data_IF_611443428979
#
_entry.id   IF_611443428979
#
_cell.length_a   1.000
_cell.length_b   1.000
_cell.length_c   1.000
_cell.angle_alpha   90.00
_cell.angle_beta   90.00
_cell.angle_gamma   90.00
#
_symmetry.space_group_name_H-M   'P 1'
#
loop_
_entity.id
_entity.type
_entity.pdbx_description
1 polymer ?
#
# COMPACT_ATOMS: atom_id res chain seq x y z
N UNK A 1 7.34 -16.15 -1.35
CA UNK A 1 6.87 -16.64 -0.32
C UNK A 1 7.30 -18.40 -0.84
N UNK A 2 7.57 -18.96 0.17
CA UNK A 2 7.92 -20.68 -0.17
C UNK A 2 5.98 -20.94 -0.48
N UNK A 3 5.29 -21.04 -1.52
CA UNK A 3 4.31 -21.74 -1.82
C UNK A 3 4.15 -22.77 -1.79
N UNK A 4 3.46 -23.42 -1.21
CA UNK A 4 3.78 -24.85 -1.10
C UNK A 4 2.85 -25.03 -2.23
N UNK A 5 2.96 -25.88 -2.80
CA UNK A 5 2.84 -26.64 -4.94
C UNK A 5 1.51 -27.34 -4.54
N UNK A 6 1.05 -27.09 -3.45
CA UNK A 6 -0.35 -27.96 -2.45
C UNK A 6 -1.80 -26.89 -2.78
N UNK A 7 -0.88 -25.67 -2.94
CA UNK A 7 -2.10 -24.27 -2.45
C UNK A 7 -2.59 -24.46 -4.21
N UNK A 8 -4.08 -24.85 -3.92
CA UNK A 8 -5.19 -24.85 -5.66
C UNK A 8 -6.47 -23.86 -5.70
N UNK A 9 -6.29 -23.18 -7.00
CA UNK A 9 -7.07 -22.83 -6.92
C UNK A 9 -8.10 -22.91 -8.17
N UNK A 10 -9.89 -23.66 -7.80
CA UNK A 10 -10.36 -23.94 -8.72
C UNK A 10 -11.93 -22.65 -9.32
N UNK A 11 -11.82 -23.03 -10.74
CA UNK A 11 -12.96 -22.35 -11.20
C UNK A 11 -13.76 -23.76 -11.93
N UNK A 12 -14.90 -23.13 -11.36
CA UNK A 12 -16.17 -24.25 -11.84
C UNK A 12 -16.75 -23.46 -13.11
N UNK A 13 -17.30 -24.08 -14.48
CA UNK A 13 -17.38 -23.00 -15.37
C UNK A 13 -18.55 -24.21 -16.43
N UNK A 14 -19.68 -24.03 -16.26
CA UNK A 14 -20.52 -25.23 -17.31
C UNK A 14 -20.16 -26.14 -17.03
N UNK A 15 -19.83 -26.61 -15.98
CA UNK A 15 -19.48 -28.45 -15.26
C UNK A 15 -18.25 -28.99 -15.39
N UNK A 16 -17.54 -27.76 -16.07
CA UNK A 16 -15.72 -27.68 -16.20
C UNK A 16 -14.94 -27.29 -14.67
N UNK A 17 -14.24 -28.33 -14.73
CA UNK A 17 -13.66 -27.90 -13.76
C UNK A 17 -11.88 -27.29 -14.03
N UNK A 18 -11.86 -26.17 -13.75
CA UNK A 18 -10.41 -25.31 -14.51
C UNK A 18 -9.43 -24.99 -13.06
N UNK A 19 -8.30 -25.86 -13.18
CA UNK A 19 -7.59 -25.48 -12.07
C UNK A 19 -6.64 -24.49 -12.81
N UNK A 20 -6.13 -23.17 -11.70
CA UNK A 20 -5.13 -22.08 -11.73
C UNK A 20 -3.98 -22.44 -11.54
N UNK A 21 -2.67 -21.86 -11.64
CA UNK A 21 -1.50 -22.31 -11.32
C UNK A 21 -1.41 -20.63 -10.78
N UNK A 22 -0.49 -20.74 -9.40
CA UNK A 22 -0.29 -18.91 -8.89
C UNK A 22 0.80 -18.74 -9.51
N UNK A 23 0.76 -17.35 -9.88
CA UNK A 23 2.38 -16.58 -11.00
C UNK A 23 1.72 -16.62 -12.01
N UNK A 24 1.46 -18.07 -12.28
CA UNK A 24 1.36 -18.04 -14.23
C UNK A 24 -0.49 -17.17 -14.27
N UNK A 25 -1.36 -17.56 -13.53
CA UNK A 25 -2.32 -17.51 -13.78
C UNK A 25 -3.34 -16.42 -12.93
N UNK A 26 -3.09 -16.55 -11.71
CA UNK A 26 -3.24 -15.81 -10.46
C UNK A 26 -1.55 -15.05 -9.42
N UNK A 27 -2.06 -14.32 -8.55
CA UNK A 27 -1.07 -13.96 -7.95
C UNK A 27 -2.26 -13.74 -6.63
N UNK A 28 -1.58 -14.39 -5.15
CA UNK A 28 -2.45 -13.94 -3.97
C UNK A 28 -2.13 -12.90 -3.50
N UNK A 29 -3.17 -12.13 -3.44
CA UNK A 29 -3.34 -10.39 -2.52
C UNK A 29 -3.40 -10.42 -1.27
N UNK A 30 -4.22 -11.51 -0.56
CA UNK A 30 -4.68 -11.13 0.65
C UNK A 30 -5.03 -12.67 0.91
N UNK A 31 -4.15 -13.29 1.76
CA UNK A 31 -4.61 -14.46 2.53
C UNK A 31 -3.50 -14.42 3.88
N UNK A 32 -3.48 -15.91 5.03
CA UNK A 32 -3.35 -16.26 6.10
C UNK A 32 -3.47 -17.73 5.97
N UNK A 33 -2.83 -17.73 7.49
CA UNK A 33 -2.48 -19.45 7.50
C UNK A 33 -3.80 -20.36 7.34
N UNK A 34 -4.91 -19.77 7.40
CA UNK A 34 -6.12 -20.42 7.47
C UNK A 34 -6.82 -20.09 6.47
N UNK A 35 -6.51 -19.78 5.19
CA UNK A 35 -7.46 -18.82 4.31
C UNK A 35 -7.66 -19.64 3.00
N UNK A 36 -8.75 -20.51 3.55
CA UNK A 36 -9.59 -21.47 2.44
C UNK A 36 -11.12 -20.95 1.95
N UNK A 37 -11.55 -21.47 1.06
CA UNK A 37 -12.84 -21.41 0.33
C UNK A 37 -13.30 -22.52 0.10
N UNK A 38 -14.00 -23.30 0.88
CA UNK A 38 -13.94 -25.03 1.51
C UNK A 38 -14.72 -25.02 0.41
N UNK A 39 -15.83 -24.87 -0.13
CA UNK A 39 -16.64 -24.78 -1.39
C UNK A 39 -16.72 -23.91 -2.21
N UNK A 40 -17.30 -24.83 -3.76
CA UNK A 40 -17.53 -23.68 -4.68
C UNK A 40 -18.48 -22.82 -4.48
N UNK A 41 -18.09 -21.64 -4.63
CA UNK A 41 -18.77 -20.18 -4.43
C UNK A 41 -18.92 -19.27 -5.26
N UNK A 42 -20.24 -18.58 -4.88
CA UNK A 42 -20.89 -18.15 -6.19
C UNK A 42 -19.65 -16.40 -6.21
N UNK A 43 -19.58 -16.06 -7.94
CA UNK A 43 -18.96 -15.08 -8.28
C UNK A 43 -19.94 -13.71 -8.30
N UNK A 44 -19.78 -12.53 -7.93
CA UNK A 44 -20.50 -11.45 -8.21
C UNK A 44 -19.42 -10.42 -8.55
N UNK A 45 -19.88 -9.86 -9.89
CA UNK A 45 -19.20 -9.27 -10.56
C UNK A 45 -19.55 -7.67 -9.83
N UNK A 46 -18.93 -6.37 -9.60
CA UNK A 46 -19.45 -5.23 -9.01
C UNK A 46 -18.40 -3.96 -9.71
N UNK A 47 -18.06 -3.81 -10.99
CA UNK A 47 -17.64 -3.00 -11.71
C UNK A 47 -16.05 -2.92 -11.04
N UNK A 48 -15.65 -1.59 -10.60
CA UNK A 48 -14.63 -1.31 -9.54
C UNK A 48 -15.14 -1.52 -8.28
N UNK A 49 -16.06 -2.02 -7.68
CA UNK A 49 -15.99 -1.93 -6.37
C UNK A 49 -15.98 -1.01 -5.60
N UNK A 50 -16.35 0.17 -5.90
CA UNK A 50 -16.51 1.67 -5.29
C UNK A 50 -17.95 2.15 -4.32
N UNK A 51 -17.53 2.36 -3.57
CA UNK A 51 -18.73 3.54 -3.16
C UNK A 51 -18.09 4.71 -2.70
N UNK A 52 -18.58 5.57 -3.29
CA UNK A 52 -17.71 6.82 -3.30
C UNK A 52 -19.06 8.11 -3.14
N UNK A 53 -20.10 8.09 -2.29
CA UNK A 53 -21.38 9.36 -2.44
C UNK A 53 -21.09 10.36 -2.77
N UNK A 54 -19.50 11.08 -2.72
CA UNK A 54 -19.46 12.10 -3.02
C UNK A 54 -19.31 12.33 -4.59
N UNK A 55 -19.43 10.97 -5.34
CA UNK A 55 -19.61 11.15 -6.67
C UNK A 55 -20.87 10.66 -7.02
N UNK A 56 -21.92 10.25 -6.21
CA UNK A 56 -22.91 9.84 -6.86
C UNK A 56 -22.53 8.34 -7.18
N UNK A 57 -21.42 7.61 -6.26
CA UNK A 57 -21.37 6.37 -7.41
C UNK A 57 -21.19 5.11 -6.09
N UNK A 58 -21.83 3.92 -6.83
CA UNK A 58 -22.13 2.94 -6.02
C UNK A 58 -21.71 1.74 -6.62
N UNK A 59 -21.07 0.98 -6.96
CA UNK A 59 -20.84 -0.39 -7.60
C UNK A 59 -21.36 -1.28 -7.00
N UNK A 60 -21.72 -1.33 -5.70
CA UNK A 60 -22.77 -2.34 -4.98
C UNK A 60 -24.13 -2.54 -4.79
N UNK A 61 -24.71 -1.33 -5.18
CA UNK A 61 -26.24 -1.03 -5.35
C UNK A 61 -26.64 -2.22 -6.10
N UNK A 62 -27.89 -2.19 -5.19
CA UNK A 62 -28.57 -3.98 -5.86
C UNK A 62 -27.46 -5.14 -5.94
N UNK A 63 -26.69 -5.41 -5.60
CA UNK A 63 -25.43 -6.38 -5.50
C UNK A 63 -25.55 -7.07 -4.06
N UNK A 64 -26.34 -8.30 -4.16
CA UNK A 64 -25.66 -9.00 -2.80
C UNK A 64 -24.51 -10.06 -2.98
N UNK A 65 -23.98 -8.97 -1.78
CA UNK A 65 -22.32 -10.06 -1.93
C UNK A 65 -21.83 -11.10 -1.04
N UNK A 66 -23.01 -10.95 0.08
CA UNK A 66 -23.09 -11.70 1.37
C UNK A 66 -22.52 -13.09 1.06
N UNK A 67 -21.45 -13.73 1.74
CA UNK A 67 -20.54 -14.83 1.43
C UNK A 67 -20.68 -15.19 -0.02
N UNK A 68 -20.06 -14.73 -0.31
CA UNK A 68 -19.58 -14.75 -2.19
C UNK A 68 -18.49 -14.17 -2.82
N UNK A 69 -17.84 -14.71 -3.78
CA UNK A 69 -16.45 -14.12 -3.79
C UNK A 69 -17.24 -12.71 -4.84
N UNK A 70 -16.54 -11.61 -4.71
CA UNK A 70 -16.26 -10.55 -5.25
C UNK A 70 -15.35 -9.95 -6.23
N UNK A 71 -15.95 -10.30 -7.50
CA UNK A 71 -15.31 -9.91 -8.84
C UNK A 71 -15.21 -8.23 -9.07
N UNK A 72 -13.82 -7.44 -9.01
CA UNK A 72 -13.91 -6.47 -9.39
C UNK A 72 -12.90 -6.16 -10.63
N UNK A 73 -12.62 -4.75 -11.14
CA UNK A 73 -11.61 -4.34 -12.34
C UNK A 73 -10.45 -3.19 -11.00
N UNK A 74 -9.53 -3.57 -11.44
CA UNK A 74 -8.38 -2.59 -10.86
C UNK A 74 -8.86 -0.99 -11.37
N UNK A 75 -8.11 -0.11 -10.59
CA UNK A 75 -8.10 1.47 -10.93
C UNK A 75 -9.62 1.95 -10.75
N UNK A 76 -10.41 2.81 -11.04
CA UNK A 76 -11.40 3.02 -11.46
C UNK A 76 -11.89 3.66 -12.59
N UNK A 77 -13.58 4.55 -12.72
CA UNK A 77 -13.96 4.68 -13.75
C UNK A 77 -13.46 6.26 -14.50
N UNK A 78 -12.59 6.34 -15.20
CA UNK A 78 -11.88 6.68 -16.35
C UNK A 78 -12.69 8.27 -16.77
N UNK A 79 -12.33 9.35 -16.88
CA UNK A 79 -13.36 10.65 -16.52
C UNK A 79 -12.18 12.06 -16.79
N UNK A 80 -12.40 12.52 -17.91
CA UNK A 80 -11.68 13.95 -18.11
C UNK A 80 -12.34 15.09 -17.06
N UNK A 81 -13.02 14.89 -16.34
CA UNK A 81 -14.13 15.35 -15.61
C UNK A 81 -13.54 15.66 -13.75
N UNK A 82 -13.04 16.72 -14.07
CA UNK A 82 -11.98 17.17 -12.25
C UNK A 82 -13.19 16.72 -11.29
N UNK A 83 -14.41 16.73 -11.64
CA UNK A 83 -15.49 16.92 -10.16
C UNK A 83 -16.28 15.45 -10.29
N UNK A 84 -15.52 14.38 -11.39
CA UNK A 84 -16.05 13.34 -11.02
C UNK A 84 -14.40 12.25 -11.12
N UNK A 85 -14.22 11.60 -9.91
CA UNK A 85 -12.88 10.63 -9.34
C UNK A 85 -11.47 11.63 -9.67
N UNK A 86 -11.59 13.13 -9.95
CA UNK A 86 -10.23 13.87 -10.06
C UNK A 86 -10.18 13.82 -11.62
N UNK A 87 -10.48 13.32 -12.29
CA UNK A 87 -10.16 13.81 -13.52
C UNK A 87 -8.90 12.56 -14.17
N UNK A 88 -7.83 13.18 -14.78
CA UNK A 88 -7.09 12.19 -15.24
C UNK A 88 -5.88 11.34 -14.08
N UNK A 89 -6.13 12.42 -12.55
CA UNK A 89 -5.42 11.79 -11.43
C UNK A 89 -6.19 10.28 -10.98
N UNK A 90 -5.99 9.62 -10.09
CA UNK A 90 -6.40 8.52 -9.77
C UNK A 90 -7.01 8.99 -8.67
N UNK A 91 -8.06 7.82 -7.50
CA UNK A 91 -8.45 8.22 -6.51
C UNK A 91 -8.20 7.44 -5.00
N UNK A 92 -8.44 7.61 -3.92
CA UNK A 92 -8.65 6.53 -3.29
C UNK A 92 -9.06 5.45 -3.80
N UNK A 93 -10.44 5.26 -4.01
CA UNK A 93 -10.93 4.03 -5.06
C UNK A 93 -10.70 3.58 -6.02
N UNK A 94 -8.89 4.02 -6.27
CA UNK A 94 -8.34 2.83 -7.05
C UNK A 94 -7.51 1.67 -6.82
N UNK A 95 -7.64 1.33 -5.51
CA UNK A 95 -6.61 1.26 -5.10
C UNK A 95 -7.11 -0.17 -4.57
N UNK A 96 -6.48 -1.27 -5.00
CA UNK A 96 -6.83 -3.01 -4.18
C UNK A 96 -7.30 -3.06 -2.94
N UNK A 97 -6.50 -2.89 -2.50
CA UNK A 97 -6.82 -2.78 -0.45
C UNK A 97 -7.62 -2.03 0.26
N UNK A 98 -8.29 -0.80 -0.98
CA UNK A 98 -9.39 -0.44 0.02
C UNK A 98 -10.67 -1.11 -0.90
N UNK A 99 -10.62 -1.35 -2.16
CA UNK A 99 -11.82 -2.30 -2.14
C UNK A 99 -12.01 -3.79 -1.92
N UNK A 100 -10.90 -4.20 -1.49
CA UNK A 100 -10.63 -5.18 -1.02
C UNK A 100 -11.84 -5.27 0.55
N UNK A 101 -11.18 -4.25 1.64
CA UNK A 101 -12.01 -4.11 2.46
C UNK A 101 -13.54 -3.40 2.26
N UNK A 102 -13.80 -2.48 1.18
CA UNK A 102 -15.50 -2.41 0.67
C UNK A 102 -16.27 -3.73 0.99
N UNK A 103 -15.42 -4.87 0.00
CA UNK A 103 -15.98 -6.08 -0.06
C UNK A 103 -15.82 -7.16 0.90
N UNK A 104 -14.98 -7.08 1.75
CA UNK A 104 -15.00 -7.78 2.94
C UNK A 104 -16.34 -7.06 4.17
N UNK A 105 -16.18 -5.93 4.21
CA UNK A 105 -16.91 -5.07 5.43
C UNK A 105 -18.56 -5.11 4.86
N UNK A 106 -18.79 -5.64 3.56
CA UNK A 106 -20.01 -6.30 3.15
C UNK A 106 -20.74 -7.92 3.10
N UNK A 107 -19.45 -8.16 3.95
CA UNK A 107 -19.89 -9.97 3.75
C UNK A 107 -19.27 -10.61 2.79
N UNK A 108 -18.37 -9.96 2.13
CA UNK A 108 -17.98 -10.84 0.77
C UNK A 108 -16.79 -12.25 1.32
N UNK A 109 -17.13 -13.17 0.97
CA UNK A 109 -15.82 -14.39 1.64
C UNK A 109 -14.30 -14.26 0.91
N UNK A 110 -14.05 -13.10 -0.34
CA UNK A 110 -13.14 -13.08 -0.62
C UNK A 110 -13.56 -11.60 -1.93
N UNK A 111 -12.09 -11.65 -2.57
CA UNK A 111 -12.00 -10.77 -3.34
C UNK A 111 -11.40 -11.60 -4.69
N UNK A 112 -11.82 -11.15 -5.67
CA UNK A 112 -10.97 -11.02 -7.21
C UNK A 112 -10.92 -9.62 -8.30
N UNK A 113 -9.50 -9.20 -8.45
CA UNK A 113 -8.87 -8.58 -9.00
C UNK A 113 -8.85 -8.77 -9.97
N UNK A 114 -9.08 -7.86 -11.33
CA UNK A 114 -8.57 -8.18 -12.75
C UNK A 114 -8.21 -6.44 -13.04
N UNK A 115 -6.57 -6.58 -13.19
CA UNK A 115 -5.70 -5.64 -13.55
C UNK A 115 -5.67 -5.01 -14.74
N UNK A 116 -6.03 -3.54 -14.75
CA UNK A 116 -6.77 -2.92 -16.18
C UNK A 116 -5.04 -2.88 -17.10
N UNK A 117 -4.37 -3.81 -17.02
CA UNK A 117 -2.61 -3.54 -17.58
C UNK A 117 -3.08 -3.89 -19.47
N UNK A 118 -2.30 -3.95 -20.16
CA UNK A 118 -1.71 -3.96 -21.50
C UNK A 118 -1.37 -6.03 -21.58
N UNK A 119 -2.73 -6.69 -21.86
CA UNK A 119 -1.99 -8.39 -22.23
C UNK A 119 -1.27 -8.30 -22.99
N UNK A 120 -1.01 -7.56 -23.90
CA UNK A 120 0.09 -7.47 -25.31
C UNK A 120 1.40 -7.43 -25.12
N UNK A 121 1.09 -6.34 -23.75
CA UNK A 121 3.06 -6.03 -23.00
C UNK A 121 2.87 -7.54 -21.86
N UNK A 122 3.69 -8.19 -22.31
CA UNK A 122 4.44 -9.48 -20.96
C UNK A 122 5.07 -8.53 -20.32
N UNK A 123 5.69 -7.46 -20.16
CA UNK A 123 6.30 -7.32 -19.29
C UNK A 123 5.05 -6.57 -17.77
N UNK A 124 4.15 -5.93 -18.25
CA UNK A 124 3.01 -5.88 -17.57
C UNK A 124 2.52 -6.67 -16.08
N UNK A 125 1.92 -7.99 -17.03
CA UNK A 125 2.55 -9.10 -15.70
C UNK A 125 3.48 -9.39 -14.77
N UNK A 126 4.79 -9.52 -15.78
CA UNK A 126 5.62 -10.03 -15.12
C UNK A 126 6.52 -9.16 -13.61
N UNK A 127 6.21 -7.53 -14.06
CA UNK A 127 6.01 -6.75 -12.86
C UNK A 127 5.05 -6.91 -12.22
N UNK A 128 3.70 -7.47 -12.33
CA UNK A 128 3.19 -8.01 -10.89
C UNK A 128 3.58 -9.46 -10.59
N UNK A 129 4.10 -10.50 -10.88
CA UNK A 129 4.77 -11.14 -10.47
C UNK A 129 5.94 -10.73 -9.67
N UNK A 130 7.13 -9.90 -10.36
CA UNK A 130 7.90 -9.24 -8.98
C UNK A 130 7.14 -8.94 -7.78
N UNK A 131 6.48 -8.01 -7.82
CA UNK A 131 5.98 -7.26 -7.01
C UNK A 131 5.01 -8.33 -5.74
N UNK A 132 4.77 -8.90 -5.99
CA UNK A 132 4.00 -10.09 -5.24
C UNK A 132 4.89 -11.56 -5.12
N UNK A 133 6.09 -11.52 -5.12
CA UNK A 133 7.07 -12.69 -5.61
C UNK A 133 7.40 -12.51 -3.68
N UNK A 134 7.61 -11.41 -3.19
CA UNK A 134 8.15 -11.56 -1.93
C UNK A 134 7.37 -12.19 -0.91
N UNK A 135 7.65 -12.67 0.73
CA UNK A 135 7.20 -13.16 1.56
C UNK A 135 6.15 -11.60 2.32
N UNK A 136 4.82 -12.11 2.32
CA UNK A 136 4.00 -11.50 3.26
C UNK A 136 4.32 -11.07 4.85
N UNK A 137 4.41 -10.37 5.16
CA UNK A 137 4.88 -9.77 6.74
C UNK A 137 3.66 -9.33 7.33
N UNK A 138 3.28 -9.78 8.80
CA UNK A 138 2.51 -9.14 8.84
C UNK A 138 2.74 -9.33 10.81
N UNK A 139 1.55 -8.38 11.31
CA UNK A 139 2.09 -8.09 12.70
C UNK A 139 1.48 -9.48 13.48
N UNK A 140 2.12 -10.08 14.69
CA UNK A 140 1.23 -11.14 14.89
C UNK A 140 0.20 -11.41 15.71
N UNK A 141 -0.78 -9.83 15.96
CA UNK A 141 -2.10 -9.47 16.71
C UNK A 141 -3.00 -9.72 15.35
N UNK A 142 -2.13 -9.22 14.62
CA UNK A 142 -3.24 -9.03 13.06
C UNK A 142 -4.13 -10.72 13.00
N UNK A 143 -5.16 -10.47 13.41
CA UNK A 143 -5.96 -12.11 13.51
C UNK A 143 -7.14 -12.36 12.25
N UNK A 144 -6.74 -11.12 11.36
CA UNK A 144 -7.71 -11.57 10.15
C UNK A 144 -6.90 -11.33 8.86
N UNK A 145 -6.98 -12.59 7.91
CA UNK A 145 -6.57 -12.26 6.40
C UNK A 145 -7.75 -13.04 5.71
N UNK A 146 -8.21 -11.94 5.36
CA UNK A 146 -8.86 -12.76 4.21
C UNK A 146 -8.88 -13.09 2.46
N UNK A 147 -9.29 -14.35 1.86
CA UNK A 147 -9.36 -14.70 0.59
C UNK A 147 -9.23 -13.13 -0.08
N UNK A 148 -8.13 -12.82 -1.02
CA UNK A 148 -7.77 -12.11 -2.15
C UNK A 148 -6.59 -12.40 -3.56
N UNK A 149 -7.23 -12.54 -4.63
CA UNK A 149 -6.68 -12.76 -5.56
C UNK A 149 -6.36 -11.67 -6.45
N UNK A 150 -5.36 -11.56 -7.10
CA UNK A 150 -5.58 -10.54 -8.67
C UNK A 150 -5.34 -11.52 -9.62
N UNK A 151 -6.34 -11.99 -10.37
CA UNK A 151 -6.22 -12.88 -11.67
C UNK A 151 -5.44 -12.24 -13.18
N UNK A 152 -4.90 -12.97 -13.77
CA UNK A 152 -4.34 -12.69 -15.22
C UNK A 152 -5.36 -11.88 -16.05
N UNK A 153 -5.11 -11.57 -16.70
CA UNK A 153 -6.52 -10.89 -17.71
C UNK A 153 -6.78 -11.81 -18.71
N UNK A 154 -5.29 -12.52 -19.02
CA UNK A 154 -5.82 -13.48 -20.37
C UNK A 154 -7.20 -14.39 -19.80
N UNK A 155 -6.99 -14.99 -18.21
CA UNK A 155 -7.66 -15.65 -17.85
C UNK A 155 -8.60 -15.34 -17.94
N UNK A 156 -9.07 -14.38 -16.89
CA UNK A 156 -10.01 -13.49 -17.14
C UNK A 156 -10.68 -13.74 -18.26
N UNK A 157 -10.10 -13.15 -19.12
CA UNK A 157 -10.96 -13.07 -20.49
C UNK A 157 -11.72 -14.47 -20.86
N UNK A 158 -10.48 -15.64 -20.70
CA UNK A 158 -11.14 -17.24 -21.00
C UNK A 158 -12.28 -17.06 -19.88
N UNK A 159 -12.12 -17.22 -18.52
CA UNK A 159 -13.26 -16.99 -17.45
C UNK A 159 -14.60 -16.42 -17.72
N UNK A 160 -14.64 -15.06 -17.41
CA UNK A 160 -15.44 -13.87 -17.68
C UNK A 160 -16.16 -13.18 -18.86
N UNK A 161 -15.53 -13.11 -19.95
CA UNK A 161 -15.47 -12.58 -20.50
C UNK A 161 -16.69 -13.37 -21.99
N UNK A 162 -17.94 -12.58 -22.80
CA UNK A 162 -18.42 -13.28 -23.62
C UNK A 162 -18.00 -13.50 -24.62
N UNK A 163 -17.87 -14.39 -25.29
CA UNK A 163 -17.00 -15.26 -26.71
C UNK A 163 -17.01 -13.91 -27.89
N UNK A 164 -17.64 -13.17 -27.85
CA UNK A 164 -18.14 -11.98 -28.77
C UNK A 164 -17.61 -11.12 -28.65
N UNK A 165 -16.93 -10.36 -27.86
CA UNK A 165 -16.05 -9.35 -26.86
C UNK A 165 -14.38 -9.62 -26.96
N UNK A 166 -13.93 -9.90 -27.66
CA UNK A 166 -11.90 -9.74 -27.55
C UNK A 166 -11.22 -9.16 -28.26
N UNK A 167 -12.00 -7.48 -28.43
CA UNK A 167 -10.84 -6.64 -29.21
C UNK A 167 -10.47 -5.27 -28.79
N UNK A 168 -10.34 -5.71 -27.47
CA UNK A 168 -9.57 -4.20 -26.36
C UNK A 168 -8.40 -4.98 -26.02
N UNK A 169 -7.38 -3.92 -25.42
CA UNK A 169 -6.50 -4.47 -24.88
C UNK A 169 -6.81 -4.33 -23.06
N UNK A 170 -7.66 -4.07 -22.84
CA UNK A 170 -8.65 -3.83 -21.79
C UNK A 170 -9.74 -4.41 -21.35
N UNK A 171 -9.98 -5.32 -19.94
CA UNK A 171 -11.68 -5.30 -19.91
C UNK A 171 -12.82 -4.63 -19.52
N UNK A 172 -13.51 -4.32 -20.55
CA UNK A 172 -14.56 -3.35 -19.76
C UNK A 172 -15.84 -3.60 -19.13
N UNK A 173 -16.25 -3.04 -17.96
CA UNK A 173 -17.20 -3.52 -17.33
C UNK A 173 -18.52 -4.49 -17.93
N UNK A 174 -19.02 -3.79 -18.83
CA UNK A 174 -20.04 -4.59 -19.95
C UNK A 174 -19.90 -5.86 -20.50
N UNK A 175 -18.08 -6.32 -20.30
CA UNK A 175 -18.05 -7.31 -20.99
C UNK A 175 -18.29 -8.81 -19.97
N UNK A 176 -18.02 -8.80 -18.83
CA UNK A 176 -17.85 -9.46 -17.59
C UNK A 176 -19.31 -9.64 -17.42
N UNK A 177 -19.29 -11.31 -17.26
CA UNK A 177 -20.33 -12.62 -17.22
C UNK A 177 -19.88 -12.85 -16.33
N UNK A 178 -20.70 -13.40 -14.62
CA UNK A 178 -20.19 -14.12 -13.42
C UNK A 178 -21.33 -15.35 -13.37
N UNK A 179 -22.12 -15.35 -14.24
CA UNK A 179 -23.08 -16.30 -14.29
C UNK A 179 -22.90 -17.79 -14.58
N UNK A 180 -22.67 -18.77 -13.53
CA UNK A 180 -22.81 -20.26 -13.65
C UNK A 180 -21.12 -20.31 -13.28
N UNK A 181 -20.20 -19.26 -12.64
CA UNK A 181 -19.17 -19.84 -12.26
C UNK A 181 -19.13 -19.36 -10.75
N UNK A 182 -18.50 -20.71 -10.60
CA UNK A 182 -18.14 -20.63 -8.62
C UNK A 182 -16.39 -20.79 -8.79
N UNK A 183 -15.97 -20.00 -7.39
CA UNK A 183 -14.70 -20.71 -6.79
C UNK A 183 -14.61 -21.28 -5.63
N UNK A 184 -13.39 -22.29 -5.88
CA UNK A 184 -12.97 -22.75 -4.41
C UNK A 184 -11.23 -22.58 -4.43
N UNK A 185 -11.23 -22.44 -3.60
CA UNK A 185 -9.45 -22.60 -3.08
C UNK A 185 -9.39 -23.03 -1.26
N UNK A 186 -8.29 -23.79 -1.57
CA UNK A 186 -7.77 -24.73 -1.14
C UNK A 186 -5.90 -24.27 -0.52
N UNK A 187 -5.87 -23.08 0.51
CA UNK A 187 -4.12 -22.47 0.65
C UNK A 187 -3.77 -23.29 1.97
N UNK A 188 -2.29 -23.58 1.15
CA UNK A 188 -1.33 -24.56 2.34
C UNK A 188 -0.15 -23.42 2.46
N UNK A 189 0.09 -23.11 3.40
CA UNK A 189 1.22 -21.63 3.62
C UNK A 189 2.38 -22.42 4.65
N UNK A 190 3.42 -22.13 4.14
CA UNK A 190 4.91 -21.80 5.23
C UNK A 190 4.69 -20.83 6.03
N UNK A 191 4.67 -21.00 7.45
CA UNK A 191 4.52 -19.63 8.32
C UNK A 191 5.04 -19.84 9.07
N UNK A 192 6.40 -18.92 9.78
CA UNK A 192 7.76 -18.59 10.69
C UNK A 192 7.16 -17.46 10.97
N UNK A 193 7.53 -17.49 12.83
CA UNK A 193 7.31 -16.50 13.03
C UNK A 193 8.78 -15.37 13.16
N UNK A 194 9.28 -14.62 13.59
CA UNK A 194 10.58 -13.73 13.76
C UNK A 194 10.27 -12.46 14.48
N UNK A 195 11.14 -11.87 14.69
CA UNK A 195 11.51 -10.82 15.64
C UNK A 195 12.13 -9.67 14.81
N UNK A 196 11.40 -8.73 14.55
CA UNK A 196 12.38 -7.40 13.62
C UNK A 196 12.25 -6.03 15.36
N UNK A 197 13.30 -5.25 15.27
CA UNK A 197 13.20 -4.48 15.77
C UNK A 197 12.73 -2.67 15.61
N UNK A 198 12.39 -2.15 15.76
CA UNK A 198 13.03 -0.12 15.84
C UNK A 198 13.76 -0.17 16.94
N UNK A 199 14.56 0.82 16.39
CA UNK A 199 15.55 1.54 16.84
C UNK A 199 15.46 2.81 17.21
N UNK A 200 15.52 3.11 18.44
CA UNK A 200 14.56 4.70 19.05
C UNK A 200 15.38 5.19 19.67
N UNK A 201 16.29 6.53 19.79
CA UNK A 201 16.82 7.17 20.34
C UNK A 201 16.35 8.61 20.91
N UNK A 202 16.18 9.42 21.62
CA UNK A 202 16.15 10.18 22.36
C UNK A 202 17.13 11.40 22.80
N UNK A 203 16.75 12.59 22.16
CA UNK A 203 18.02 14.39 23.00
C UNK A 203 16.62 14.51 24.34
N UNK A 204 16.72 14.74 24.91
CA UNK A 204 15.49 15.04 26.02
C UNK A 204 15.44 16.73 26.03
N UNK A 205 14.51 16.99 25.98
CA UNK A 205 14.42 18.70 26.30
C UNK A 205 13.59 19.41 27.46
N UNK A 206 14.13 20.37 27.62
CA UNK A 206 13.51 21.21 28.77
C UNK A 206 12.14 21.57 29.30
N UNK A 207 10.92 21.44 28.08
CA UNK A 207 9.46 21.55 28.48
C UNK A 207 8.82 20.43 29.65
N UNK A 208 8.11 21.38 30.57
CA UNK A 208 7.41 21.34 31.87
C UNK A 208 6.27 20.03 31.33
N UNK A 209 6.21 19.98 30.51
CA UNK A 209 4.73 19.34 29.76
C UNK A 209 5.39 18.16 29.17
N UNK A 210 5.94 17.90 28.86
CA UNK A 210 6.92 16.68 28.27
C UNK A 210 6.27 16.97 26.73
N UNK A 211 6.28 17.25 25.67
CA UNK A 211 6.00 16.86 24.46
C UNK A 211 7.38 16.95 23.76
N UNK A 212 6.74 16.10 22.85
CA UNK A 212 8.22 14.83 21.80
C UNK A 212 7.44 15.49 20.19
N UNK A 213 8.55 15.56 19.54
CA UNK A 213 8.73 15.73 18.31
C UNK A 213 9.22 14.02 17.62
N UNK A 214 8.46 13.46 16.78
CA UNK A 214 9.36 12.49 16.34
C UNK A 214 9.44 12.56 14.83
N UNK A 215 11.19 12.29 14.81
CA UNK A 215 11.53 11.69 13.45
C UNK A 215 11.48 10.47 13.35
N UNK A 216 11.41 10.35 12.23
CA UNK A 216 11.31 8.35 11.46
C UNK A 216 11.84 8.38 9.71
N UNK A 217 12.32 7.05 9.93
CA UNK A 217 12.80 6.85 8.66
C UNK A 217 13.21 5.59 9.18
N UNK A 218 12.89 4.48 7.80
CA UNK A 218 12.47 2.90 7.24
C UNK A 218 13.90 2.73 7.49
N UNK A 219 14.26 1.77 7.84
CA UNK A 219 15.90 0.76 7.61
C UNK A 219 15.68 -0.53 7.25
N UNK A 220 14.62 -1.03 6.76
CA UNK A 220 14.57 -2.10 6.18
C UNK A 220 14.32 -2.05 4.61
N UNK A 221 14.63 -3.12 3.65
CA UNK A 221 13.90 -3.22 2.33
C UNK A 221 13.92 -4.70 1.88
N UNK A 222 13.57 -4.90 1.10
CA UNK A 222 12.93 -6.15 -0.35
C UNK A 222 14.06 -6.93 0.46
N UNK A 223 15.05 -6.92 0.43
CA UNK A 223 16.12 -7.93 0.81
C UNK A 223 16.35 -8.80 -0.56
N UNK A 224 16.35 -10.03 -0.21
CA UNK A 224 16.29 -11.00 -1.83
C UNK A 224 15.15 -11.30 -2.20
N UNK A 225 15.51 -11.00 -3.87
CA UNK A 225 14.04 -11.24 -4.47
C UNK A 225 14.63 -11.66 -6.19
N UNK A 226 13.62 -11.67 -6.83
CA UNK A 226 13.89 -12.10 -8.07
C UNK A 226 14.54 -11.35 -8.71
N UNK A 227 15.64 -11.82 -10.08
CA UNK A 227 16.61 -11.01 -10.52
C UNK A 227 16.04 -10.03 -11.27
N UNK A 228 16.80 -8.68 -11.30
CA UNK A 228 16.25 -7.79 -11.90
C UNK A 228 17.93 -7.46 -12.64
N UNK A 229 17.91 -7.34 -14.00
CA UNK A 229 19.43 -7.56 -14.75
C UNK A 229 20.52 -8.53 -14.18
N UNK A 230 20.30 -9.52 -13.74
CA UNK A 230 20.98 -10.57 -13.07
C UNK A 230 21.63 -10.34 -11.64
N UNK A 231 21.22 -9.55 -11.10
CA UNK A 231 20.98 -9.23 -9.45
C UNK A 231 19.77 -9.20 -8.56
N UNK A 232 19.80 -9.63 -7.55
CA UNK A 232 18.76 -10.09 -6.84
C UNK A 232 18.76 -9.63 -5.62
N UNK A 233 19.95 -8.83 -5.50
CA UNK A 233 19.68 -7.54 -4.04
C UNK A 233 19.18 -6.14 -4.34
N UNK A 234 17.83 -6.34 -3.54
CA UNK A 234 17.44 -5.49 -3.28
C UNK A 234 18.26 -4.29 -2.29
N UNK A 235 18.78 -3.56 -2.63
CA UNK A 235 19.47 -3.23 -1.78
C UNK A 235 19.04 -1.44 -0.80
N UNK A 236 18.04 -0.83 -1.79
CA UNK A 236 17.39 0.44 -0.86
C UNK A 236 17.90 1.67 -0.66
N UNK A 237 19.40 1.89 -1.11
CA UNK A 237 20.02 2.98 -0.78
C UNK A 237 18.91 4.64 -0.91
N UNK A 238 18.25 4.62 -1.90
CA UNK A 238 17.33 5.91 -2.34
C UNK A 238 16.43 5.48 -1.26
N UNK A 239 15.64 4.43 -1.29
CA UNK A 239 14.52 4.75 -0.67
C UNK A 239 14.51 4.74 1.37
N UNK A 240 15.65 3.21 1.72
CA UNK A 240 15.47 3.71 3.57
C UNK A 240 16.93 4.22 3.37
N UNK A 241 18.06 3.78 2.99
CA UNK A 241 19.22 3.83 3.65
C UNK A 241 19.71 5.35 3.43
N UNK A 242 19.20 6.29 2.83
CA UNK A 242 19.65 7.59 2.92
C UNK A 242 18.93 8.70 3.71
N UNK A 243 17.81 7.81 4.01
CA UNK A 243 17.04 8.59 4.99
C UNK A 243 17.41 8.16 6.37
N UNK A 244 17.82 7.03 6.83
CA UNK A 244 18.50 6.55 7.81
C UNK A 244 19.91 7.10 7.71
N UNK A 245 20.61 7.76 6.98
CA UNK A 245 21.38 8.18 7.03
C UNK A 245 21.84 10.11 7.49
N UNK A 246 20.49 10.76 6.99
CA UNK A 246 20.11 11.91 7.07
C UNK A 246 19.48 11.56 8.72
N UNK A 247 18.72 10.85 9.34
CA UNK A 247 18.23 10.43 10.68
C UNK A 247 19.48 10.30 11.56
N UNK A 248 20.69 10.25 11.30
CA UNK A 248 21.51 9.63 11.65
C UNK A 248 22.04 11.47 12.00
N UNK A 249 22.23 11.81 10.93
CA UNK A 249 23.28 13.04 11.09
C UNK A 249 22.44 14.18 11.35
N UNK A 250 20.88 14.02 11.24
CA UNK A 250 20.20 15.30 12.55
C UNK A 250 20.60 15.04 14.01
N UNK A 251 20.98 13.47 14.31
CA UNK A 251 20.56 13.32 15.48
C UNK A 251 22.16 13.74 15.83
N UNK A 252 23.11 13.21 15.35
CA UNK A 252 24.77 13.60 15.84
C UNK A 252 24.66 15.38 15.51
N UNK A 253 24.13 15.96 14.68
CA UNK A 253 24.03 17.65 14.82
C UNK A 253 23.40 18.21 15.79
N UNK A 254 22.35 17.88 16.32
CA UNK A 254 21.60 18.09 17.34
C UNK A 254 22.27 18.11 18.95
N UNK A 255 23.27 16.65 19.01
CA UNK A 255 23.58 16.82 20.15
C UNK A 255 25.20 17.11 19.80
N UNK A 256 25.83 17.22 19.27
CA UNK A 256 27.38 18.27 19.05
C UNK A 256 26.94 19.70 19.30
N UNK A 257 25.74 20.24 18.94
CA UNK A 257 25.56 21.92 18.85
C UNK A 257 25.23 21.91 20.24
N UNK A 258 25.00 20.57 21.20
CA UNK A 258 24.75 21.02 22.87
C UNK A 258 23.22 22.04 22.86
N UNK A 259 22.37 22.21 21.58
CA UNK A 259 21.15 22.78 21.12
C UNK A 259 20.37 22.43 22.55
N UNK A 260 19.92 23.36 23.22
CA UNK A 260 18.93 23.75 24.02
C UNK A 260 17.19 23.67 23.65
N UNK A 261 17.10 21.89 23.80
CA UNK A 261 15.70 22.02 22.75
C UNK A 261 14.65 22.31 23.96
N UNK A 262 13.84 22.62 23.50
CA UNK A 262 12.58 23.14 24.54
C UNK A 262 11.71 21.68 24.35
N UNK A 263 11.21 20.89 23.51
CA UNK A 263 10.84 19.50 23.40
C UNK A 263 11.89 18.57 22.93
N UNK A 264 11.53 17.15 23.80
CA UNK A 264 12.40 16.33 23.04
C UNK A 264 12.27 15.75 22.02
N UNK A 265 13.13 15.12 21.44
CA UNK A 265 13.20 15.05 20.43
C UNK A 265 13.02 13.50 20.10
N UNK A 266 12.30 12.51 19.15
CA UNK A 266 12.41 10.81 19.36
C UNK A 266 12.84 10.66 18.17
N UNK A 267 13.74 10.10 18.15
CA UNK A 267 14.52 9.68 16.33
C UNK A 267 14.01 7.70 16.64
N UNK A 268 13.41 7.37 15.45
CA UNK A 268 12.94 6.18 15.37
C UNK A 268 13.43 5.73 13.83
N UNK A 269 14.34 4.87 13.90
CA UNK A 269 14.16 3.52 12.94
C UNK A 269 13.47 2.52 12.73
N UNK A 270 12.29 2.58 11.95
CA UNK A 270 11.39 1.45 11.48
C UNK A 270 11.56 0.32 10.94
N UNK A 271 11.39 -0.65 10.84
CA UNK A 271 11.17 -2.03 10.16
C UNK A 271 10.14 -2.43 9.88
N UNK A 272 10.11 -3.27 8.62
CA UNK A 272 8.59 -4.16 8.14
C UNK A 272 7.67 -2.66 7.49
N UNK A 273 8.70 -1.56 6.81
CA UNK A 273 7.89 -0.55 6.47
C UNK A 273 7.46 -1.16 4.98
N UNK A 274 8.39 -1.65 3.97
CA UNK A 274 7.60 -2.71 2.81
C UNK A 274 6.81 -3.65 3.14
N UNK A 275 6.60 -4.00 3.87
CA UNK A 275 5.60 -4.78 4.21
C UNK A 275 4.14 -4.37 4.84
N UNK A 276 4.15 -3.25 4.95
CA UNK A 276 2.60 -2.41 5.01
C UNK A 276 3.33 -1.62 6.54
N UNK A 277 4.23 -0.75 6.96
CA UNK A 277 4.22 -0.08 7.71
C UNK A 277 4.42 -0.85 9.46
N UNK A 278 4.93 -1.32 9.52
CA UNK A 278 4.86 -3.01 10.24
C UNK A 278 5.50 -1.84 11.76
N UNK A 279 6.46 -1.74 11.41
CA UNK A 279 7.51 -0.90 12.41
C UNK A 279 6.33 -0.03 13.13
N UNK A 280 5.78 1.20 12.47
CA UNK A 280 5.58 2.17 12.68
C UNK A 280 4.00 2.16 13.16
N UNK A 281 3.45 0.97 12.63
CA UNK A 281 1.75 0.88 13.34
C UNK A 281 2.25 0.26 14.88
N UNK A 282 3.22 -0.98 14.81
CA UNK A 282 3.60 -1.38 16.38
C UNK A 282 4.06 -0.21 17.29
N UNK A 283 5.02 0.45 16.83
CA UNK A 283 5.06 1.79 18.14
C UNK A 283 3.99 2.39 18.06
N UNK A 284 2.32 2.73 16.93
CA UNK A 284 1.33 3.87 18.01
C UNK A 284 0.50 3.02 18.28
N UNK A 285 0.23 1.74 18.33
CA UNK A 285 0.15 0.81 19.56
C UNK A 285 0.60 0.56 20.52
N UNK A 286 2.04 0.52 20.72
CA UNK A 286 2.98 0.05 21.94
C UNK A 286 3.85 1.23 21.93
N UNK A 287 2.92 2.65 22.61
CA UNK A 287 4.16 3.87 22.54
C UNK A 287 4.73 4.01 23.70
N UNK A 288 6.04 4.26 23.26
CA UNK A 288 6.62 4.93 23.98
C UNK A 288 6.61 6.07 25.14
N UNK A 289 6.07 6.80 24.41
CA UNK A 289 5.32 8.08 25.47
C UNK A 289 4.04 8.18 24.66
N UNK A 290 3.28 8.67 25.73
CA UNK A 290 1.68 9.08 25.31
C UNK A 290 1.74 9.71 24.32
N UNK A 291 0.78 9.19 23.21
CA UNK A 291 0.21 10.05 21.80
C UNK A 291 0.27 10.96 21.48
N UNK A 292 -0.81 11.63 22.98
CA UNK A 292 -1.48 13.11 22.86
C UNK A 292 -0.60 14.13 23.55
N UNK A 293 1.04 13.29 23.60
CA UNK A 293 2.04 14.18 23.97
C UNK A 293 2.97 14.31 22.53
N UNK A 294 2.62 13.84 21.75
CA UNK A 294 3.29 13.78 20.57
C UNK A 294 3.11 14.87 19.64
N UNK A 295 3.63 15.88 19.54
CA UNK A 295 3.10 17.59 18.79
C UNK A 295 3.50 17.09 17.35
N UNK A 296 3.87 16.33 16.56
CA UNK A 296 4.25 15.92 15.62
C UNK A 296 5.02 14.85 15.10
N UNK A 297 4.81 13.68 14.05
CA UNK A 297 5.99 13.12 12.79
C UNK A 297 6.56 14.23 11.80
N UNK A 298 7.74 13.58 11.94
CA UNK A 298 8.50 13.85 10.47
C UNK A 298 9.30 12.88 10.05
N UNK A 299 8.55 12.42 8.57
CA UNK A 299 9.38 11.01 7.89
C UNK A 299 10.14 12.37 7.26
N UNK A 300 11.86 11.28 7.18
CA UNK A 300 12.66 11.69 6.32
C UNK A 300 13.05 10.49 5.15
N UNK A 301 12.42 9.90 4.62
CA UNK A 301 11.92 8.68 3.45
C UNK A 301 12.54 9.80 1.96
N UNK A 302 13.33 8.36 1.39
CA UNK A 302 13.63 8.85 0.40
C UNK A 302 14.28 10.24 0.15
N UNK A 303 14.81 11.18 0.82
CA UNK A 303 15.36 12.55 0.90
C UNK A 303 16.75 12.26 0.00
N UNK A 304 17.18 13.77 -0.41
CA UNK A 304 18.74 13.82 -0.84
C UNK A 304 18.82 13.00 -2.27
N UNK A 305 17.39 12.66 -3.03
CA UNK A 305 17.90 11.83 -4.63
C UNK A 305 18.56 12.90 -5.61
N UNK A 306 18.71 14.28 -5.50
CA UNK A 306 18.49 15.18 -6.49
C UNK A 306 20.21 16.12 -6.48
N UNK A 307 20.97 16.24 -6.69
CA UNK A 307 22.48 17.22 -6.96
C UNK A 307 22.01 18.10 -6.84
N UNK A 308 20.86 18.96 -7.61
CA UNK A 308 20.79 20.63 -6.99
C UNK A 308 19.19 20.77 -6.25
N UNK A 309 19.21 20.69 -5.02
CA UNK A 309 18.52 21.09 -3.90
C UNK A 309 18.18 22.49 -4.17
N UNK A 310 17.23 22.49 -5.17
CA UNK A 310 16.38 23.84 -5.64
C UNK A 310 14.66 24.35 -4.75
N UNK A 311 14.05 22.74 -4.30
CA UNK A 311 13.14 22.70 -3.52
C UNK A 311 12.56 21.76 -2.63
N UNK A 312 11.95 21.97 -2.04
CA UNK A 312 11.52 20.52 -0.89
C UNK A 312 10.30 20.25 -1.56
N UNK A 313 9.31 19.34 -0.68
CA UNK A 313 8.14 18.52 -1.35
C UNK A 313 7.68 17.94 0.24
N UNK A 314 6.66 18.46 0.57
CA UNK A 314 6.48 17.89 2.08
C UNK A 314 4.80 17.33 2.01
N UNK A 315 4.75 16.27 1.52
CA UNK A 315 3.42 15.80 1.59
C UNK A 315 2.95 15.61 2.78
N UNK A 316 1.30 15.99 3.04
CA UNK A 316 0.71 15.72 3.79
C UNK A 316 0.85 17.12 5.15
N UNK A 317 1.41 17.64 4.38
CA UNK A 317 1.35 19.59 5.37
C UNK A 317 0.41 19.82 5.49
N UNK A 318 -0.13 19.84 4.27
CA UNK A 318 -2.06 20.83 3.98
C UNK A 318 -3.30 19.56 4.55
N UNK A 319 -2.67 18.65 5.57
CA UNK A 319 -3.69 17.84 6.27
C UNK A 319 -3.41 18.81 7.66
N UNK A 320 -2.65 19.82 7.82
CA UNK A 320 -2.34 19.95 9.28
C UNK A 320 -1.81 21.31 9.38
N UNK A 321 -1.26 22.04 10.34
CA UNK A 321 -0.54 23.47 10.75
C UNK A 321 0.67 23.15 10.55
N UNK A 322 1.37 22.13 9.92
CA UNK A 322 3.00 21.79 9.48
C UNK A 322 3.30 22.47 8.47
N UNK A 323 2.27 22.30 6.76
CA UNK A 323 2.22 23.46 6.20
C UNK A 323 3.05 25.04 6.26
N UNK A 324 2.65 25.66 7.47
CA UNK A 324 3.42 27.06 7.96
C UNK A 324 4.85 26.57 8.20
N UNK A 325 4.92 26.05 9.24
CA UNK A 325 6.17 25.19 9.73
C UNK A 325 7.15 25.33 8.00
N UNK A 326 6.84 24.37 7.18
CA UNK A 326 7.51 23.94 6.23
C UNK A 326 7.37 25.73 5.00
N UNK A 327 6.61 26.17 5.16
CA UNK A 327 6.59 27.41 4.15
C UNK A 327 7.48 28.43 5.16
N UNK A 328 7.74 28.64 6.26
CA UNK A 328 8.66 29.35 6.88
C UNK A 328 9.97 28.77 7.04
N UNK A 329 9.89 27.50 6.80
CA UNK A 329 11.82 27.11 6.73
C UNK A 329 12.18 27.10 5.21
N UNK A 330 11.38 26.73 4.27
CA UNK A 330 11.71 27.14 2.96
C UNK A 330 11.79 28.27 2.72
N UNK A 331 11.27 29.40 3.08
CA UNK A 331 11.45 30.82 2.53
C UNK A 331 12.99 31.67 3.59
N UNK A 332 13.32 30.81 4.57
CA UNK A 332 14.61 31.32 6.00
C UNK A 332 15.67 30.38 4.64
N UNK A 333 15.58 29.55 4.36
CA UNK A 333 16.32 28.88 3.51
C UNK A 333 17.06 28.69 1.69
N UNK A 334 15.32 30.31 1.52
CA UNK A 334 15.63 30.35 -0.19
C UNK A 334 15.44 28.97 -0.95
N UNK A 335 14.46 28.15 -0.73
CA UNK A 335 14.24 26.78 -1.46
C UNK A 335 12.57 27.50 -1.65
N UNK A 336 12.24 26.77 -2.93
CA UNK A 336 10.73 26.69 -3.29
C UNK A 336 9.68 25.36 -2.83
N UNK A 337 8.99 25.48 -2.69
CA UNK A 337 8.13 24.26 -1.91
C UNK A 337 7.20 24.09 -3.39
N UNK A 338 7.81 22.61 -3.32
CA UNK A 338 7.54 21.96 -5.09
C UNK A 338 6.19 21.10 -4.83
N UNK A 339 5.35 20.80 -5.89
CA UNK A 339 4.69 19.87 -5.92
C UNK A 339 5.17 18.50 -5.58
N UNK A 340 4.63 17.55 -5.47
CA UNK A 340 5.36 15.74 -5.79
C UNK A 340 5.38 16.05 -7.62
N UNK A 341 6.49 15.34 -8.20
CA UNK A 341 6.37 15.41 -9.41
C UNK A 341 5.63 14.10 -10.58
N UNK A 342 4.95 14.40 -11.63
CA UNK A 342 4.12 13.74 -12.28
C UNK A 342 4.21 12.05 -11.68
N UNK A 343 5.39 11.51 -11.95
CA UNK A 343 6.34 10.24 -11.93
C UNK A 343 5.62 9.29 -10.35
N UNK A 344 5.82 10.60 -9.80
CA UNK A 344 4.96 10.23 -8.17
C UNK A 344 4.09 10.59 -7.95
N UNK A 345 3.17 10.71 -8.92
CA UNK A 345 1.54 10.94 -8.72
C UNK A 345 1.19 9.78 -8.68
N UNK A 346 1.35 9.15 -7.13
CA UNK A 346 -0.20 8.50 -7.15
C UNK A 346 -0.77 9.04 -5.21
N UNK A 347 -1.75 8.71 -5.52
CA UNK A 347 -2.51 9.58 -4.45
C UNK A 347 -1.79 8.67 -2.93
N UNK A 348 -1.61 8.22 -2.90
CA UNK A 348 -0.77 7.71 -1.51
C UNK A 348 0.66 7.88 -1.43
N UNK A 349 1.26 9.31 -1.79
CA UNK A 349 2.29 9.70 -1.95
C UNK A 349 2.57 10.25 -0.10
N UNK A 350 1.37 10.25 0.31
CA UNK A 350 1.11 10.51 1.89
C UNK A 350 1.03 9.24 2.60
N UNK A 351 0.43 7.79 1.93
CA UNK A 351 -0.16 6.78 2.62
C UNK A 351 0.81 5.81 2.40
N UNK A 352 2.10 6.09 1.61
CA UNK A 352 3.27 5.03 1.08
C UNK A 352 4.72 4.67 2.31
N UNK A 353 4.22 5.51 3.42
CA UNK A 353 5.50 5.55 4.20
C UNK A 353 5.10 5.91 5.59
N UNK A 354 5.91 5.88 6.94
CA UNK A 354 5.71 5.50 7.85
C UNK A 354 4.80 6.78 8.51
N UNK A 355 5.14 7.94 7.82
CA UNK A 355 4.25 9.04 8.73
C UNK A 355 2.76 8.82 8.32
N UNK A 356 2.09 7.93 8.14
CA UNK A 356 0.65 7.44 7.82
C UNK A 356 -0.15 6.66 9.13
N UNK A 357 1.10 5.79 10.12
CA UNK A 357 0.78 5.30 10.78
C UNK A 357 0.59 6.25 12.15
N UNK A 358 1.25 7.37 12.40
CA UNK A 358 1.11 8.28 13.24
C UNK A 358 -0.06 9.71 12.95
N UNK A 359 -0.20 9.42 12.14
CA UNK A 359 -1.61 11.02 11.05
C UNK A 359 -2.75 9.63 11.25
N UNK A 360 -3.28 7.87 11.55
CA UNK A 360 -4.44 7.55 11.53
C UNK A 360 -4.16 7.41 13.03
N UNK A 361 -3.15 8.15 14.15
CA UNK A 361 -3.35 8.08 15.80
C UNK A 361 -3.34 9.40 16.13
N UNK A 362 -3.76 10.53 14.84
CA UNK A 362 -3.84 11.74 15.36
C UNK A 362 -3.43 12.71 15.44
N UNK A 363 -1.60 12.20 15.09
CA UNK A 363 -0.26 12.79 14.95
C UNK A 363 -0.29 13.58 13.91
N UNK A 364 -0.12 15.36 13.84
CA UNK A 364 0.35 16.23 12.98
C UNK A 364 1.24 15.12 12.12
N UNK A 365 1.32 14.65 10.92
CA UNK A 365 2.65 14.08 10.34
C UNK A 365 3.05 14.79 8.46
N UNK A 366 3.89 15.00 7.95
CA UNK A 366 4.20 15.04 7.09
C UNK A 366 5.48 14.27 6.77
N UNK A 367 5.82 13.58 5.32
CA UNK A 367 6.80 13.16 4.97
C UNK A 367 7.51 14.23 3.57
N UNK A 368 9.09 14.70 4.20
CA UNK A 368 9.72 15.30 3.50
C UNK A 368 10.42 14.67 2.44
N UNK A 369 10.95 15.23 1.51
CA UNK A 369 10.92 14.95 0.03
C UNK A 369 12.03 16.40 -0.49
N UNK A 370 13.12 16.00 -1.14
CA UNK A 370 13.90 17.38 -2.05
C UNK A 370 13.54 16.35 -3.71
N UNK A 371 13.33 18.02 -4.27
CA UNK A 371 13.05 18.35 -5.72
C UNK A 371 13.89 19.02 -6.20
#
# INVERSE_FOLDING_TARGET
TNYLNESKLYFYKNDEEIELQVGSDYLLSNFGEQTIIPKPTEIVFVGYGIIAPEFDHNDYMEKNVEGKIVLMLSGEPISNRFDFFNGDEPTIYSHADVKHRVAISRGAAGTIIIPQININDGESWQKLINEYSFEDIKLSYNASDSFGIILNPEIARKLFVRENKNSTMTISPEEINTNDILLRFEGEFFVRDFKSHNVIGMIPGNSIDKEYLIISAHYDHLGIGPSINGDKIYNGVLDNAIGVAALLEVARELKTKETLLNRSIIFIATTGEEYGLLGSSYYVDHPMVPLYKTIANINIDGVAYIDEFNGIIGIGSELSNLSNYLQNTANKLNLSIEKIPKEFYSNEAFNRSDQIAFAKAGIPSIVILDS
#
